data_IF_603806916790
#
_entry.id   IF_603806916790
#
_cell.length_a   1.000
_cell.length_b   1.000
_cell.length_c   1.000
_cell.angle_alpha   90.00
_cell.angle_beta   90.00
_cell.angle_gamma   90.00
#
_symmetry.space_group_name_H-M   'P 1'
#
loop_
_entity.id
_entity.type
_entity.pdbx_description
1 polymer ?
#
# COMPACT_ATOMS: atom_id res chain seq x y z
N UNK A 1 -32.85 12.93 -7.20
CA UNK A 1 -31.81 11.72 -6.61
C UNK A 1 -30.47 12.11 -6.84
N UNK A 2 -29.60 12.10 -5.41
CA UNK A 2 -28.25 12.25 -5.32
C UNK A 2 -27.43 10.79 -5.62
N UNK A 3 -26.89 10.72 -6.67
CA UNK A 3 -26.05 9.56 -6.89
C UNK A 3 -24.83 9.32 -5.78
N UNK A 4 -24.54 8.68 -5.41
CA UNK A 4 -23.45 8.12 -4.20
C UNK A 4 -21.91 8.61 -5.01
N UNK A 5 -21.15 9.40 -4.41
CA UNK A 5 -19.55 9.51 -4.80
C UNK A 5 -18.75 8.58 -4.51
N UNK A 6 -17.99 8.24 -5.25
CA UNK A 6 -16.59 7.19 -4.70
C UNK A 6 -15.33 8.15 -5.16
N UNK A 7 -14.22 8.23 -3.90
CA UNK A 7 -13.21 9.05 -4.05
C UNK A 7 -12.37 7.99 -4.74
N UNK A 8 -11.87 7.93 -5.62
CA UNK A 8 -10.32 6.69 -5.62
C UNK A 8 -9.26 7.54 -5.88
N UNK A 9 -8.17 7.53 -5.26
CA UNK A 9 -6.48 7.76 -4.84
C UNK A 9 -5.88 6.67 -5.89
N UNK A 10 -4.77 6.82 -6.20
CA UNK A 10 -3.86 6.17 -6.83
C UNK A 10 -2.61 6.63 -6.62
N UNK A 11 -1.86 5.82 -5.86
CA UNK A 11 -0.05 6.18 -5.55
C UNK A 11 0.50 5.47 -5.76
N UNK A 12 1.65 5.65 -6.04
CA UNK A 12 2.98 5.17 -6.25
C UNK A 12 3.85 5.36 -4.74
N UNK A 13 3.99 4.40 -4.42
CA UNK A 13 4.29 4.13 -2.89
C UNK A 13 6.09 4.01 -3.21
N UNK A 14 6.76 3.87 -4.21
CA UNK A 14 8.09 3.74 -4.84
C UNK A 14 8.89 2.70 -3.36
N UNK A 15 8.27 1.99 -3.09
CA UNK A 15 8.45 0.56 -1.54
C UNK A 15 8.80 1.01 -0.40
N UNK A 16 8.18 2.72 -0.24
CA UNK A 16 8.18 3.57 0.82
C UNK A 16 9.26 4.75 1.17
N UNK A 17 10.03 4.62 -0.16
CA UNK A 17 11.07 5.89 -0.49
C UNK A 17 11.08 6.49 -1.14
N UNK A 18 11.56 7.70 -1.05
CA UNK A 18 11.16 8.93 -1.54
C UNK A 18 12.50 8.20 -3.09
N UNK A 19 12.30 9.04 -4.26
CA UNK A 19 12.93 8.13 -5.13
C UNK A 19 13.67 8.98 -5.46
N UNK A 20 14.09 10.36 -4.71
CA UNK A 20 15.34 11.12 -5.10
C UNK A 20 16.39 10.80 -4.68
N UNK A 21 15.99 10.75 -3.13
CA UNK A 21 17.36 10.64 -2.56
C UNK A 21 17.11 9.74 -1.77
N UNK A 22 16.39 8.51 -1.44
CA UNK A 22 15.78 7.06 -1.03
C UNK A 22 15.88 7.11 0.41
N UNK A 23 15.50 8.23 0.81
CA UNK A 23 14.84 8.18 2.55
C UNK A 23 13.48 7.44 2.43
N UNK A 24 13.37 6.57 3.83
CA UNK A 24 12.11 5.93 4.08
C UNK A 24 11.20 7.00 4.45
N UNK A 25 10.09 7.16 3.49
CA UNK A 25 8.86 7.89 3.93
C UNK A 25 7.63 7.54 4.00
N UNK A 26 7.94 6.03 4.75
CA UNK A 26 6.61 5.80 4.54
C UNK A 26 5.68 5.76 5.38
N UNK A 27 6.34 6.36 6.86
CA UNK A 27 5.66 7.16 7.87
C UNK A 27 4.50 8.47 7.62
N UNK A 28 5.34 8.92 6.60
CA UNK A 28 4.70 10.37 6.25
C UNK A 28 3.63 9.78 5.35
N UNK A 29 4.13 9.29 4.15
CA UNK A 29 2.87 8.51 2.94
C UNK A 29 1.38 8.19 3.58
N UNK A 30 1.30 7.64 5.02
CA UNK A 30 0.66 6.76 5.07
C UNK A 30 -0.31 7.69 6.26
N UNK A 31 0.12 8.89 6.51
CA UNK A 31 -0.26 10.95 7.06
C UNK A 31 -0.73 10.87 5.51
N UNK A 32 -0.34 11.46 4.38
CA UNK A 32 -0.85 11.85 3.51
C UNK A 32 -1.81 10.65 2.83
N UNK A 33 -1.79 9.76 2.90
CA UNK A 33 -2.90 8.83 2.02
C UNK A 33 -4.00 8.99 3.12
N UNK A 34 -4.19 8.79 4.28
CA UNK A 34 -4.95 9.29 5.60
C UNK A 34 -6.00 10.26 5.41
N UNK A 35 -5.27 11.84 5.05
CA UNK A 35 -5.83 12.55 5.10
C UNK A 35 -6.62 13.38 3.96
N UNK A 36 -6.61 12.20 2.39
CA UNK A 36 -7.35 12.36 1.63
C UNK A 36 -8.57 11.12 1.95
N UNK A 37 -7.88 10.30 2.93
CA UNK A 37 -9.60 9.35 3.19
C UNK A 37 -10.15 8.70 2.05
N UNK A 38 -10.00 8.56 0.43
CA UNK A 38 -10.71 8.21 -0.17
C UNK A 38 -11.34 6.84 0.21
N UNK A 39 -12.69 6.58 -0.23
CA UNK A 39 -13.33 5.12 -0.83
C UNK A 39 -12.33 4.01 -1.11
N UNK A 40 -11.30 4.27 -2.33
CA UNK A 40 -10.85 3.26 -2.89
C UNK A 40 -9.07 3.74 -2.64
N UNK A 41 -8.73 3.38 -2.62
CA UNK A 41 -6.97 3.59 -2.86
C UNK A 41 -5.97 2.09 -3.80
N UNK A 42 -5.53 2.89 -4.72
CA UNK A 42 -5.01 1.87 -5.52
C UNK A 42 -3.09 2.39 -5.11
N UNK A 43 -2.36 1.58 -4.98
CA UNK A 43 -1.22 1.41 -4.33
C UNK A 43 -0.39 0.32 -5.31
N UNK A 44 0.99 1.32 -6.07
CA UNK A 44 1.55 0.66 -7.08
C UNK A 44 2.76 0.81 -6.07
N UNK A 45 3.92 -0.56 -6.73
CA UNK A 45 5.60 -0.66 -5.79
C UNK A 45 5.41 -1.07 -4.42
N UNK A 46 4.22 -1.34 -4.18
CA UNK A 46 4.09 -1.39 -2.43
C UNK A 46 4.77 -2.76 -2.15
N UNK A 47 5.28 -2.71 -1.06
CA UNK A 47 6.31 -4.01 -0.31
C UNK A 47 5.00 -4.85 0.31
N UNK A 48 5.46 -6.21 0.53
CA UNK A 48 4.76 -6.69 1.26
C UNK A 48 5.94 -7.41 2.57
N UNK A 49 6.86 -7.70 2.55
CA UNK A 49 7.95 -7.85 3.24
C UNK A 49 8.98 -7.75 2.64
N UNK A 50 10.11 -7.74 3.55
CA UNK A 50 11.35 -6.92 3.21
C UNK A 50 12.35 -7.27 4.70
N UNK A 51 13.12 -8.37 4.31
CA UNK A 51 13.62 -8.78 5.98
C UNK A 51 15.19 -8.18 5.88
N UNK A 52 15.65 -7.42 4.78
CA UNK A 52 16.91 -6.59 4.87
C UNK A 52 16.24 -5.22 5.65
N UNK A 53 15.29 -4.36 5.10
CA UNK A 53 15.11 -3.17 5.69
C UNK A 53 14.23 -3.29 6.79
N UNK A 54 13.98 -4.41 7.56
CA UNK A 54 13.52 -4.51 8.70
C UNK A 54 14.60 -4.70 9.67
N UNK A 55 15.53 -5.56 9.43
CA UNK A 55 16.93 -5.56 10.27
C UNK A 55 17.03 -3.83 9.96
N UNK A 56 17.75 -3.20 9.41
CA UNK A 56 18.01 -1.85 9.02
C UNK A 56 17.08 -0.25 9.68
N UNK A 57 16.06 -0.90 9.73
CA UNK A 57 14.97 0.11 9.54
C UNK A 57 14.21 0.23 10.90
N UNK A 58 14.27 1.13 12.12
CA UNK A 58 13.56 0.73 13.46
C UNK A 58 11.90 0.88 13.21
N UNK A 59 11.70 2.08 12.04
CA UNK A 59 10.08 2.81 11.55
C UNK A 59 9.60 1.22 11.08
N UNK A 60 10.32 0.77 10.21
CA UNK A 60 10.09 -0.19 9.54
C UNK A 60 8.41 -1.38 10.23
N UNK A 61 7.90 -1.11 9.05
CA UNK A 61 6.22 -1.88 10.05
C UNK A 61 6.78 -3.11 10.39
N UNK A 62 5.75 -3.89 10.97
CA UNK A 62 6.30 -5.72 11.58
C UNK A 62 4.85 -6.16 10.33
N UNK A 63 3.99 -5.19 9.87
CA UNK A 63 3.03 -5.68 8.73
C UNK A 63 3.84 -5.46 7.24
N UNK A 64 3.03 -6.01 6.54
CA UNK A 64 3.27 -5.70 5.28
C UNK A 64 2.82 -4.04 4.44
N UNK A 65 3.81 -3.61 3.66
CA UNK A 65 2.76 -1.99 3.86
C UNK A 65 2.19 -1.32 3.27
N UNK A 66 1.13 -2.15 2.38
CA UNK A 66 -0.26 -2.24 2.02
C UNK A 66 -1.29 -2.47 3.01
N UNK A 67 -1.00 -3.08 4.26
CA UNK A 67 -1.62 -3.53 5.54
C UNK A 67 -1.57 -2.00 6.86
N UNK A 68 -0.22 -1.99 6.96
CA UNK A 68 0.15 -0.32 7.31
C UNK A 68 -0.45 0.73 7.43
N UNK A 69 -0.33 0.77 5.71
CA UNK A 69 -1.05 2.52 4.80
C UNK A 69 -2.71 1.92 4.85
N UNK A 70 -3.39 0.57 5.00
CA UNK A 70 -4.66 0.50 5.40
C UNK A 70 -5.10 0.75 6.53
N UNK A 71 -4.24 0.50 8.01
CA UNK A 71 -5.11 0.59 8.70
C UNK A 71 -6.06 0.21 8.97
N UNK A 72 -6.62 1.31 10.28
CA UNK A 72 -7.86 0.58 10.50
C UNK A 72 -9.54 1.26 9.99
N UNK A 73 -8.28 2.48 8.52
CA UNK A 73 -9.01 3.66 7.89
C UNK A 73 -9.84 2.71 6.77
N UNK A 74 -8.94 1.33 5.95
CA UNK A 74 -9.57 0.56 4.96
C UNK A 74 -9.53 -0.68 5.37
N UNK A 75 -10.57 -1.53 5.97
CA UNK A 75 -10.90 -2.82 6.59
C UNK A 75 -10.97 -3.80 5.82
N UNK A 76 -10.69 -3.95 4.44
CA UNK A 76 -10.68 -4.25 3.21
C UNK A 76 -9.48 -4.10 2.20
N UNK A 77 -8.61 -4.93 1.63
CA UNK A 77 -7.26 -4.63 0.68
C UNK A 77 -7.34 -6.09 0.10
N UNK A 78 -6.59 -6.04 -0.63
CA UNK A 78 -5.96 -7.12 -1.83
C UNK A 78 -4.60 -6.53 -2.30
N UNK A 79 -3.28 -7.73 -2.06
CA UNK A 79 -2.17 -7.42 -2.62
C UNK A 79 -1.81 -8.65 -3.66
N UNK A 80 -1.50 -8.04 -4.89
CA UNK A 80 -1.15 -8.48 -5.88
C UNK A 80 0.34 -8.71 -6.05
N UNK A 81 1.15 -9.95 -5.68
CA UNK A 81 2.51 -10.05 -6.03
C UNK A 81 3.12 -9.85 -7.01
N UNK A 82 4.12 -9.03 -7.68
CA UNK A 82 4.61 -9.10 -9.29
C UNK A 82 6.09 -9.09 -8.92
N UNK A 83 6.70 -8.97 -7.84
CA UNK A 83 8.22 -8.93 -8.04
C UNK A 83 8.20 -9.67 -6.57
N UNK A 84 9.40 -11.34 -6.66
CA UNK A 84 9.52 -12.09 -5.39
C UNK A 84 11.13 -12.18 -5.61
N UNK A 85 11.79 -11.69 -4.65
CA UNK A 85 13.14 -12.12 -4.23
C UNK A 85 13.62 -12.49 -2.81
N UNK A 86 14.95 -12.67 -2.64
CA UNK A 86 15.60 -13.38 -1.52
C UNK A 86 15.13 -12.65 0.38
N UNK A 87 14.97 -11.50 0.16
CA UNK A 87 14.89 -10.40 0.86
C UNK A 87 13.03 -10.35 1.20
N UNK A 88 12.40 -10.30 0.01
CA UNK A 88 10.40 -10.25 0.74
C UNK A 88 10.26 -10.22 -0.95
N UNK A 89 9.20 -9.43 -1.12
CA UNK A 89 7.96 -9.15 -2.35
C UNK A 89 7.88 -7.67 -2.49
N UNK A 90 7.51 -7.48 -3.61
CA UNK A 90 6.17 -6.12 -3.68
C UNK A 90 5.18 -6.57 -5.05
N UNK A 91 4.36 -5.13 -4.97
CA UNK A 91 3.59 -5.32 -6.23
C UNK A 91 2.50 -4.23 -5.98
N UNK A 92 1.20 -4.46 -6.40
CA UNK A 92 0.40 -3.30 -6.36
C UNK A 92 -0.88 -3.98 -5.57
N UNK A 93 -1.78 -3.09 -4.52
CA UNK A 93 -2.61 -3.73 -3.39
C UNK A 93 -3.89 -1.86 -3.94
N UNK A 94 -4.73 -2.61 -3.60
CA UNK A 94 -6.07 -2.00 -3.46
C UNK A 94 -6.60 -1.94 -2.06
N UNK A 95 -6.86 -0.80 -1.65
CA UNK A 95 -7.56 -0.67 0.19
C UNK A 95 -8.98 -0.64 -0.07
N UNK A 96 -9.80 -0.84 0.38
CA UNK A 96 -10.89 -0.05 0.30
C UNK A 96 -11.71 0.05 1.90
N UNK A 97 -12.93 0.71 1.43
CA UNK A 97 -13.70 1.03 2.92
C UNK A 97 -14.88 0.12 2.98
N UNK A 98 -14.97 -0.45 1.47
CA UNK A 98 -16.10 -1.49 0.95
C UNK A 98 -15.84 -2.95 0.75
N UNK A 99 -16.61 -3.86 1.13
CA UNK A 99 -16.14 -4.90 0.82
C UNK A 99 -15.48 -5.17 -0.59
N UNK A 100 -14.15 -6.18 -0.32
CA UNK A 100 -14.28 -6.76 -2.01
C UNK A 100 -14.22 -8.01 -1.97
N UNK A 101 -15.14 -8.40 -2.62
CA UNK A 101 -16.06 -9.60 -3.23
C UNK A 101 -15.11 -10.64 -3.84
N UNK A 102 -14.19 -10.19 -4.89
CA UNK A 102 -13.13 -10.65 -5.59
C UNK A 102 -12.13 -9.99 -5.88
N UNK A 103 -11.09 -10.76 -5.76
CA UNK A 103 -9.80 -10.07 -6.52
C UNK A 103 -8.83 -11.26 -7.15
N UNK A 104 -7.98 -10.53 -8.42
CA UNK A 104 -7.45 -11.61 -9.32
C UNK A 104 -6.14 -10.93 -9.20
N UNK A 105 -5.01 -11.57 -9.41
CA UNK A 105 -3.56 -11.21 -10.02
C UNK A 105 -3.50 -11.68 -11.27
N UNK A 106 -3.51 -10.64 -12.23
CA UNK A 106 -3.22 -11.20 -13.62
C UNK A 106 -1.56 -10.48 -14.01
N UNK A 107 -1.01 -11.67 -14.37
CA UNK A 107 0.71 -11.60 -14.79
C UNK A 107 0.64 -11.26 -16.79
N UNK A 108 0.96 -10.19 -16.99
CA UNK A 108 0.58 -9.99 -18.45
C UNK A 108 1.95 -9.91 -19.13
#
# INVERSE_FOLDING_TARGET
>A
MILPRLQVLTVNTHKGFNPFNRRFILPELREAVRSVGADLVFLQEVLGSHSLHAARLPSWPPAPQYEYLADSMWPQFAYGRNAVYPEGHHGNAVLSKHPILAHRNLDV
#
